data_IF_336986084109
#
_entry.id   IF_336986084109
#
_cell.length_a   1.000
_cell.length_b   1.000
_cell.length_c   1.000
_cell.angle_alpha   90.00
_cell.angle_beta   90.00
_cell.angle_gamma   90.00
#
_symmetry.space_group_name_H-M   'P 1'
#
loop_
_entity.id
_entity.type
_entity.pdbx_description
1 polymer ?
#
# COMPACT_ATOMS: atom_id res chain seq x y z
N UNK A 1 11.78 -25.23 -49.55
CA UNK A 1 12.16 -23.86 -49.34
C UNK A 1 10.21 -23.34 -48.40
N UNK A 2 10.74 -23.81 -46.71
CA UNK A 2 9.56 -23.69 -46.51
C UNK A 2 9.66 -22.38 -44.93
N UNK A 3 8.87 -21.66 -44.81
CA UNK A 3 9.43 -20.10 -44.20
C UNK A 3 7.66 -20.68 -43.09
N UNK A 4 8.69 -20.86 -41.96
CA UNK A 4 8.00 -21.16 -40.38
C UNK A 4 8.08 -19.75 -39.96
N UNK A 5 6.99 -19.46 -40.12
CA UNK A 5 5.77 -18.17 -39.55
C UNK A 5 5.56 -18.45 -37.79
N UNK A 6 6.65 -17.71 -37.08
CA UNK A 6 6.90 -17.77 -35.68
C UNK A 6 5.80 -16.90 -34.76
N UNK A 7 4.99 -17.35 -34.54
CA UNK A 7 3.64 -16.78 -33.65
C UNK A 7 4.27 -16.39 -32.16
N UNK A 8 4.58 -15.09 -32.30
CA UNK A 8 5.04 -14.62 -31.03
C UNK A 8 3.41 -14.70 -30.12
N UNK A 9 4.06 -14.58 -28.57
CA UNK A 9 3.32 -14.69 -27.44
C UNK A 9 2.29 -13.42 -27.72
N UNK A 10 0.95 -13.47 -27.51
CA UNK A 10 -0.17 -12.36 -27.73
C UNK A 10 0.23 -11.31 -26.33
N UNK A 11 0.34 -10.05 -26.90
CA UNK A 11 0.78 -9.06 -26.09
C UNK A 11 -0.08 -8.99 -24.48
N UNK A 12 -1.16 -9.47 -24.32
CA UNK A 12 -2.28 -9.52 -23.35
C UNK A 12 -1.96 -10.88 -22.28
N UNK A 13 -0.66 -11.84 -22.71
CA UNK A 13 0.18 -12.64 -21.54
C UNK A 13 1.15 -12.15 -21.58
N UNK A 14 1.92 -11.04 -22.04
CA UNK A 14 2.91 -9.90 -21.26
C UNK A 14 2.18 -9.38 -19.75
N UNK A 15 0.83 -8.78 -20.47
CA UNK A 15 0.17 -8.32 -19.65
C UNK A 15 0.29 -8.47 -18.30
N UNK A 16 -0.44 -9.86 -18.18
CA UNK A 16 -0.62 -10.72 -17.34
C UNK A 16 0.38 -11.07 -16.23
N UNK A 17 1.49 -11.68 -16.88
CA UNK A 17 2.49 -11.75 -16.39
C UNK A 17 3.37 -10.80 -15.37
N UNK A 18 2.93 -8.94 -15.77
CA UNK A 18 3.21 -7.98 -15.49
C UNK A 18 2.77 -7.92 -13.60
N UNK A 19 1.44 -8.12 -14.15
CA UNK A 19 0.52 -7.57 -12.74
C UNK A 19 0.79 -8.68 -11.40
N UNK A 20 0.51 -10.25 -12.14
CA UNK A 20 0.74 -11.18 -11.42
C UNK A 20 2.45 -11.29 -10.61
N UNK A 21 3.29 -10.68 -11.07
CA UNK A 21 4.22 -10.28 -10.80
C UNK A 21 4.70 -9.24 -9.55
N UNK A 22 3.74 -8.51 -9.93
CA UNK A 22 3.54 -7.32 -8.66
C UNK A 22 3.01 -7.16 -8.01
N UNK A 23 2.06 -8.42 -7.64
CA UNK A 23 1.61 -8.43 -6.79
C UNK A 23 1.99 -9.81 -5.63
N UNK A 24 3.00 -10.05 -6.33
CA UNK A 24 3.77 -11.87 -6.17
C UNK A 24 4.85 -10.79 -4.97
N UNK A 25 5.75 -10.07 -5.64
CA UNK A 25 6.56 -9.28 -4.83
C UNK A 25 6.40 -8.68 -3.88
N UNK A 26 5.51 -7.99 -3.68
CA UNK A 26 4.71 -7.33 -2.54
C UNK A 26 3.85 -7.81 -1.64
N UNK A 27 3.85 -8.94 -2.22
CA UNK A 27 3.09 -10.13 -0.84
C UNK A 27 3.92 -10.88 -0.26
N UNK A 28 5.37 -10.99 -0.92
CA UNK A 28 6.90 -11.67 -0.40
C UNK A 28 7.33 -10.83 0.81
N UNK A 29 7.31 -9.16 0.20
CA UNK A 29 8.04 -8.14 0.99
C UNK A 29 7.18 -7.63 2.17
N UNK A 30 5.95 -8.22 2.74
CA UNK A 30 5.37 -8.11 4.03
C UNK A 30 4.91 -9.50 4.57
N UNK A 31 4.75 -10.65 3.21
CA UNK A 31 4.81 -12.57 4.36
C UNK A 31 6.48 -12.43 4.47
N UNK A 32 7.27 -12.24 4.18
CA UNK A 32 9.01 -12.60 3.72
C UNK A 32 9.15 -11.98 5.54
N UNK A 33 8.85 -10.96 6.15
CA UNK A 33 9.10 -10.27 7.49
C UNK A 33 8.60 -11.33 8.85
N UNK A 34 7.79 -11.55 8.31
CA UNK A 34 6.79 -12.48 9.56
C UNK A 34 7.19 -14.07 10.00
N UNK A 35 7.93 -14.49 8.80
CA UNK A 35 8.65 -15.61 8.66
C UNK A 35 9.81 -15.82 10.40
N UNK A 36 10.37 -14.84 10.47
CA UNK A 36 11.83 -15.06 10.77
C UNK A 36 11.87 -14.52 12.55
N UNK A 37 10.56 -14.35 12.90
CA UNK A 37 10.86 -13.85 14.40
C UNK A 37 9.51 -14.47 14.95
N UNK A 38 9.66 -15.51 15.91
CA UNK A 38 9.02 -16.30 16.34
C UNK A 38 8.27 -15.73 18.00
N UNK A 39 8.49 -14.77 17.96
CA UNK A 39 7.99 -13.86 19.13
C UNK A 39 6.23 -13.35 18.79
N UNK A 40 5.83 -13.70 19.73
CA UNK A 40 4.17 -12.99 20.08
C UNK A 40 4.59 -11.96 19.92
N UNK A 41 3.29 -11.52 19.39
CA UNK A 41 3.86 -9.57 18.63
C UNK A 41 3.00 -9.18 20.19
N UNK A 42 3.94 -7.64 20.18
CA UNK A 42 3.97 -7.19 21.55
C UNK A 42 2.20 -7.04 21.53
N UNK A 43 1.50 -6.86 22.78
CA UNK A 43 0.40 -6.65 23.28
C UNK A 43 0.15 -5.21 23.28
N UNK A 44 -0.91 -4.85 22.43
CA UNK A 44 -1.24 -3.08 22.61
C UNK A 44 -1.22 -2.74 23.93
N UNK A 45 -0.60 -1.16 24.74
CA UNK A 45 -0.43 -0.81 25.60
C UNK A 45 -1.28 0.61 26.09
N UNK A 46 -1.37 1.29 27.12
CA UNK A 46 -2.28 2.36 27.13
C UNK A 46 -1.45 3.35 27.09
N UNK A 47 -1.96 4.00 25.87
CA UNK A 47 -1.38 5.07 25.11
C UNK A 47 -0.89 4.31 23.81
N UNK A 48 -1.34 3.51 23.12
CA UNK A 48 -1.49 3.32 21.86
C UNK A 48 -3.08 3.26 21.41
N UNK A 49 -3.36 4.62 20.51
CA UNK A 49 -4.71 4.92 19.59
C UNK A 49 -5.35 3.87 19.45
N UNK A 50 -4.75 3.40 18.33
CA UNK A 50 -4.74 1.62 17.71
C UNK A 50 -4.25 0.55 18.40
N UNK A 51 -5.27 -0.29 18.94
CA UNK A 51 -5.18 -1.34 19.58
C UNK A 51 -5.24 -2.65 18.68
N UNK A 52 -5.68 -2.84 17.27
CA UNK A 52 -5.43 -3.31 16.34
C UNK A 52 -5.86 -2.65 14.77
N UNK A 53 -5.10 -3.70 13.66
CA UNK A 53 -5.00 -3.34 12.81
C UNK A 53 -6.50 -2.79 11.96
N UNK A 54 -7.31 -1.52 11.70
CA UNK A 54 -7.99 -1.15 11.06
C UNK A 54 -8.24 -2.01 9.97
N UNK A 55 -9.68 -2.63 9.50
CA UNK A 55 -10.03 -4.03 8.11
C UNK A 55 -10.31 -2.74 7.25
N UNK A 56 -10.39 -3.70 6.15
CA UNK A 56 -10.48 -3.14 4.76
C UNK A 56 -11.59 -1.95 4.70
N UNK A 57 -12.66 -1.78 5.53
CA UNK A 57 -13.74 -1.63 5.45
C UNK A 57 -13.91 -0.13 6.39
N UNK A 58 -12.43 0.21 6.76
CA UNK A 58 -12.39 1.52 6.98
C UNK A 58 -12.16 2.44 5.52
N UNK A 59 -11.97 1.52 4.56
CA UNK A 59 -11.46 3.02 3.25
C UNK A 59 -12.54 3.23 2.87
N UNK A 60 -12.90 4.67 2.60
CA UNK A 60 -14.46 5.18 2.20
C UNK A 60 -14.31 4.27 0.89
N UNK A 61 -15.11 3.98 0.21
CA UNK A 61 -15.66 3.55 -1.19
C UNK A 61 -15.53 4.29 -2.42
N UNK A 62 -15.95 5.96 -1.95
CA UNK A 62 -16.04 6.79 -2.91
C UNK A 62 -14.56 6.74 -3.03
N UNK A 63 -13.76 7.26 -2.29
CA UNK A 63 -11.74 7.13 -2.37
C UNK A 63 -11.30 6.06 -3.41
N UNK A 64 -11.94 4.78 -3.16
CA UNK A 64 -11.74 3.95 -4.17
C UNK A 64 -12.20 3.71 -5.46
N UNK A 65 -13.67 4.14 -5.58
CA UNK A 65 -14.09 4.61 -6.75
C UNK A 65 -13.45 5.74 -7.81
N UNK A 66 -13.41 6.90 -7.13
CA UNK A 66 -12.20 8.03 -7.65
C UNK A 66 -10.52 7.54 -7.80
N UNK A 67 -10.24 6.98 -7.02
CA UNK A 67 -9.00 6.86 -7.31
C UNK A 67 -8.91 5.35 -8.42
N UNK A 68 -9.45 4.39 -8.56
CA UNK A 68 -9.83 3.65 -9.58
C UNK A 68 -11.07 3.15 -9.78
N UNK A 69 -11.75 3.31 -10.97
CA UNK A 69 -12.99 3.38 -11.01
C UNK A 69 -13.01 1.83 -10.98
N UNK A 70 -14.40 0.76 -10.50
CA UNK A 70 -14.48 -0.36 -11.49
C UNK A 70 -13.85 -1.32 -10.29
N UNK A 71 -13.00 -0.75 -9.81
CA UNK A 71 -12.13 -2.18 -8.96
C UNK A 71 -12.95 -2.66 -7.85
N UNK A 72 -12.34 -3.92 -7.86
CA UNK A 72 -13.04 -5.15 -6.69
C UNK A 72 -11.95 -5.14 -5.60
N UNK A 73 -12.38 -5.29 -4.22
CA UNK A 73 -11.82 -5.85 -3.12
C UNK A 73 -11.05 -7.40 -3.43
N UNK A 74 -9.71 -7.33 -4.14
CA UNK A 74 -9.06 -8.70 -4.23
C UNK A 74 -8.44 -9.35 -2.54
N UNK A 75 -8.02 -8.49 -2.18
CA UNK A 75 -7.12 -9.04 -0.91
C UNK A 75 -7.63 -8.24 0.11
N UNK A 76 -8.19 -9.08 1.82
CA UNK A 76 -8.44 -8.85 2.60
C UNK A 76 -7.30 -9.62 3.65
N UNK A 77 -6.94 -9.18 4.02
CA UNK A 77 -5.49 -10.24 4.89
C UNK A 77 -5.21 -9.19 6.00
N UNK A 78 -5.31 -9.61 7.20
CA UNK A 78 -5.02 -9.21 8.55
C UNK A 78 -4.14 -10.04 9.28
N UNK A 79 -3.26 -9.43 10.35
CA UNK A 79 -2.50 -10.62 11.03
C UNK A 79 -1.48 -9.57 11.93
N UNK A 80 -1.10 -11.09 12.97
CA UNK A 80 0.51 -10.24 14.24
C UNK A 80 1.48 -9.43 12.58
N UNK A 81 2.28 -8.42 13.00
CA UNK A 81 3.21 -7.68 13.07
C UNK A 81 4.19 -7.92 14.14
N UNK A 82 5.80 -7.88 13.74
CA UNK A 82 6.59 -7.58 14.64
C UNK A 82 5.99 -6.50 15.41
N UNK A 83 5.71 -6.00 16.87
CA UNK A 83 5.57 -5.01 17.19
C UNK A 83 4.03 -4.62 16.94
N UNK A 84 3.22 -5.20 16.38
CA UNK A 84 1.91 -4.83 16.25
C UNK A 84 1.06 -5.36 15.57
N UNK A 85 0.23 -4.91 14.82
CA UNK A 85 -0.67 -6.12 13.80
C UNK A 85 -1.21 -4.96 12.54
N UNK A 86 -1.22 -5.54 11.42
CA UNK A 86 -1.27 -5.38 10.09
C UNK A 86 -2.80 -5.68 9.38
N UNK A 87 -2.96 -5.11 8.27
CA UNK A 87 -4.13 -5.51 7.73
C UNK A 87 -3.57 -4.72 6.03
N UNK A 88 -3.62 -5.97 5.15
CA UNK A 88 -3.51 -5.56 3.63
C UNK A 88 -4.50 -5.35 2.54
N UNK A 89 -5.19 -4.59 2.12
CA UNK A 89 -6.21 -4.35 1.14
C UNK A 89 -5.77 -4.28 -0.42
N UNK A 90 -6.16 -4.80 -1.14
CA UNK A 90 -5.70 -4.67 -2.79
C UNK A 90 -7.16 -4.83 -3.22
N UNK A 91 -7.57 -3.58 -4.45
CA UNK A 91 -8.32 -3.49 -5.31
C UNK A 91 -7.70 -3.57 -6.60
N UNK A 92 -8.63 -3.69 -7.46
CA UNK A 92 -7.89 -3.85 -8.54
C UNK A 92 -8.86 -4.09 -9.96
N UNK A 93 -8.78 -3.30 -10.93
CA UNK A 93 -9.30 -3.65 -12.38
C UNK A 93 -9.09 -4.52 -13.30
N UNK A 94 -7.67 -5.54 -13.12
CA UNK A 94 -7.25 -6.40 -13.80
C UNK A 94 -7.54 -7.45 -14.29
N UNK A 95 -8.20 -7.66 -15.25
CA UNK A 95 -8.86 -8.32 -15.75
C UNK A 95 -10.30 -8.48 -16.22
N UNK A 96 -10.89 -7.07 -15.59
CA UNK A 96 -11.66 -6.45 -15.46
C UNK A 96 -12.12 -5.61 -17.23
N UNK A 97 -13.36 -5.49 -17.38
CA UNK A 97 -13.92 -4.60 -18.69
C UNK A 97 -14.17 -3.19 -18.01
N UNK A 98 -12.44 -3.01 -17.80
CA UNK A 98 -12.51 -1.09 -17.17
C UNK A 98 -11.70 -0.53 -18.44
N UNK A 99 -11.88 1.00 -17.87
CA UNK A 99 -11.07 1.44 -19.26
C UNK A 99 -9.50 1.82 -18.27
N UNK A 100 -9.26 1.95 -17.38
CA UNK A 100 -8.00 1.66 -16.77
C UNK A 100 -7.88 0.09 -15.92
N UNK A 101 -6.70 0.03 -16.08
CA UNK A 101 -5.76 -1.40 -15.55
C UNK A 101 -4.88 -0.90 -14.14
N UNK A 102 -5.59 -1.29 -13.17
CA UNK A 102 -4.57 -0.85 -11.88
C UNK A 102 -5.01 -1.63 -10.92
N UNK A 103 -4.03 -1.38 -9.95
CA UNK A 103 -4.23 -1.73 -9.05
C UNK A 103 -3.95 -0.82 -7.80
N UNK A 104 -4.95 -0.63 -6.97
CA UNK A 104 -4.94 -0.08 -5.64
C UNK A 104 -4.25 -0.96 -4.38
N UNK A 105 -3.71 -0.51 -3.62
CA UNK A 105 -2.95 -1.18 -1.89
C UNK A 105 -3.07 0.08 -1.35
N UNK A 106 -3.52 -0.61 0.06
CA UNK A 106 -3.28 -0.22 1.49
C UNK A 106 -3.13 -1.00 2.12
N UNK A 107 -1.99 -0.58 2.65
CA UNK A 107 -1.37 -1.57 4.23
C UNK A 107 -1.11 -0.43 5.66
N UNK A 108 -2.00 -1.24 6.24
CA UNK A 108 -2.70 -0.09 7.44
C UNK A 108 -1.76 -1.21 9.01
N UNK A 109 -1.03 -0.41 9.66
CA UNK A 109 -0.22 -1.11 10.65
C UNK A 109 -0.52 -0.20 12.02
N UNK A 110 -0.83 -0.84 12.62
CA UNK A 110 -1.18 -0.35 14.06
C UNK A 110 0.24 -1.16 14.44
N UNK A 111 1.13 0.34 15.30
CA UNK A 111 2.30 -0.03 15.93
C UNK A 111 2.29 0.00 17.37
N UNK A 112 2.78 -0.77 17.78
CA UNK A 112 2.54 -0.97 19.51
C UNK A 112 3.91 -0.49 20.40
N UNK A 113 3.32 0.25 21.58
CA UNK A 113 4.28 0.56 22.35
C UNK A 113 5.13 -0.59 22.94
N UNK A 114 6.88 -0.50 22.73
CA UNK A 114 7.51 -1.29 22.80
C UNK A 114 8.36 -0.80 24.26
N UNK A 115 7.49 -1.36 25.11
CA UNK A 115 7.80 -1.00 26.75
C UNK A 115 9.69 -1.87 27.15
N UNK A 116 9.76 -2.76 26.44
CA UNK A 116 10.62 -3.72 26.88
C UNK A 116 12.47 -2.70 26.30
N UNK A 117 12.46 -1.31 25.42
CA UNK A 117 12.87 -0.82 25.05
C UNK A 117 13.77 0.01 26.66
N UNK A 118 14.74 0.72 26.32
CA UNK A 118 15.17 1.39 27.44
C UNK A 118 15.84 2.73 26.72
N UNK A 119 15.01 4.21 26.29
CA UNK A 119 13.81 4.81 26.58
C UNK A 119 12.77 3.77 26.37
N UNK A 120 11.66 3.31 26.73
CA UNK A 120 10.46 2.86 26.03
C UNK A 120 10.00 3.76 25.10
N UNK A 121 9.61 2.86 23.71
CA UNK A 121 9.46 3.46 22.46
C UNK A 121 7.87 2.77 22.10
N UNK A 122 7.03 4.33 21.81
CA UNK A 122 5.59 4.15 22.17
C UNK A 122 5.34 3.79 20.59
N UNK A 123 3.88 3.71 20.56
CA UNK A 123 3.15 2.71 18.93
C UNK A 123 4.06 4.47 17.97
N UNK A 124 3.26 5.75 18.63
CA UNK A 124 3.31 6.90 17.43
C UNK A 124 4.60 7.04 17.31
N UNK A 125 5.58 6.61 18.48
CA UNK A 125 7.33 7.30 17.48
C UNK A 125 7.85 5.63 16.41
N UNK A 126 7.16 4.61 17.05
CA UNK A 126 7.61 3.51 16.29
C UNK A 126 6.72 3.30 14.80
N UNK A 127 5.65 4.36 14.39
CA UNK A 127 5.10 4.31 13.19
C UNK A 127 5.64 5.61 12.32
N UNK A 128 5.86 6.77 12.90
CA UNK A 128 6.70 7.92 12.89
C UNK A 128 7.76 6.97 12.48
N UNK A 129 8.84 6.16 13.15
CA UNK A 129 10.04 6.11 12.56
C UNK A 129 10.18 5.10 11.42
N UNK A 130 8.98 4.28 11.34
CA UNK A 130 8.73 3.24 10.20
C UNK A 130 8.40 4.00 8.78
N UNK A 131 7.44 5.20 9.38
CA UNK A 131 7.16 5.90 8.14
C UNK A 131 8.18 6.43 7.29
N UNK A 132 9.46 7.18 8.16
CA UNK A 132 10.82 7.78 7.51
C UNK A 132 11.43 6.70 6.95
N UNK A 133 11.51 5.57 7.64
CA UNK A 133 12.35 4.23 6.93
C UNK A 133 11.95 3.89 5.82
N UNK A 134 10.65 4.12 5.59
CA UNK A 134 10.19 3.78 3.96
C UNK A 134 10.18 4.64 3.13
N UNK A 135 10.24 6.28 3.52
CA UNK A 135 10.39 7.27 2.19
C UNK A 135 11.78 7.01 1.80
N UNK A 136 12.22 7.03 0.40
CA UNK A 136 13.20 7.24 -0.35
C UNK A 136 14.10 8.49 0.06
N UNK A 137 15.38 8.55 -0.10
CA UNK A 137 15.71 10.37 -0.23
C UNK A 137 15.04 10.91 -1.28
N UNK A 138 14.88 10.80 -1.89
CA UNK A 138 13.89 11.55 -3.18
C UNK A 138 12.04 11.55 -2.87
N UNK A 139 11.73 11.06 -1.78
CA UNK A 139 10.52 11.67 -1.48
C UNK A 139 10.11 13.15 -1.29
N UNK A 140 8.26 13.17 -1.75
CA UNK A 140 8.37 14.33 -1.59
C UNK A 140 8.05 14.86 -0.30
N UNK A 141 7.37 15.35 0.40
CA UNK A 141 6.77 16.35 1.70
C UNK A 141 5.38 16.61 0.96
N UNK A 142 4.20 16.57 1.48
CA UNK A 142 2.44 16.72 1.53
C UNK A 142 2.29 17.06 2.97
N UNK A 143 1.62 17.22 2.98
CA UNK A 143 0.14 17.94 4.30
C UNK A 143 -0.84 17.44 3.62
N UNK A 144 -1.21 16.43 4.76
CA UNK A 144 -2.69 16.48 4.25
C UNK A 144 -4.11 17.18 4.56
N UNK A 145 -5.42 16.93 4.26
CA UNK A 145 -6.31 17.40 5.07
C UNK A 145 -6.69 17.12 6.48
N UNK A 146 -6.10 16.23 6.71
CA UNK A 146 -6.22 15.65 7.91
C UNK A 146 -5.25 16.21 9.13
N UNK A 147 -4.42 17.10 8.45
CA UNK A 147 -3.18 17.64 9.19
C UNK A 147 -2.13 16.66 9.45
N UNK A 148 -2.09 15.81 8.62
CA UNK A 148 -0.95 14.54 8.98
C UNK A 148 0.32 14.40 7.99
N UNK A 149 1.61 14.50 8.44
CA UNK A 149 2.59 14.35 7.41
C UNK A 149 2.55 13.56 7.10
N UNK A 150 2.79 13.49 5.35
CA UNK A 150 2.72 12.54 4.31
C UNK A 150 4.12 12.54 3.45
N UNK A 151 4.58 11.25 3.07
CA UNK A 151 5.68 11.15 1.68
C UNK A 151 5.32 10.38 0.59
N UNK A 152 5.09 11.13 -0.54
CA UNK A 152 5.04 10.59 -1.78
C UNK A 152 6.13 10.51 -2.86
N UNK A 153 6.02 9.30 -3.43
CA UNK A 153 7.46 8.70 -4.01
C UNK A 153 7.06 8.21 -5.04
N UNK A 154 8.12 7.80 -6.19
CA UNK A 154 7.69 7.01 -7.62
C UNK A 154 8.07 5.62 -6.44
N UNK A 155 7.19 4.59 -7.04
CA UNK A 155 7.28 3.77 -6.83
C UNK A 155 8.21 2.79 -7.72
N UNK A 156 8.90 1.56 -7.85
CA UNK A 156 9.66 0.58 -8.72
C UNK A 156 9.08 0.51 -9.97
N UNK A 157 8.06 -0.18 -10.29
CA UNK A 157 7.36 -0.48 -10.99
C UNK A 157 6.61 0.98 -12.08
N UNK A 158 6.75 1.51 -13.35
CA UNK A 158 6.37 2.32 -14.25
C UNK A 158 4.94 2.28 -13.78
N UNK A 159 4.45 3.79 -13.87
CA UNK A 159 2.79 4.43 -13.78
C UNK A 159 2.81 4.17 -12.16
N UNK A 160 3.95 3.75 -11.20
CA UNK A 160 3.20 3.78 -9.40
C UNK A 160 3.63 4.95 -8.86
N UNK A 161 2.72 5.58 -7.98
CA UNK A 161 3.21 6.35 -7.17
C UNK A 161 3.15 5.71 -5.65
N UNK A 162 3.74 6.06 -4.17
CA UNK A 162 3.66 5.41 -3.16
C UNK A 162 3.02 6.35 -2.29
N UNK A 163 2.98 6.25 -1.05
CA UNK A 163 2.76 7.27 -0.31
C UNK A 163 2.48 6.66 1.89
N UNK A 164 3.03 7.42 1.94
CA UNK A 164 2.96 6.43 3.58
C UNK A 164 3.27 8.20 4.54
N UNK A 165 1.87 7.53 5.81
CA UNK A 165 1.04 8.59 6.63
C UNK A 165 1.46 7.67 7.80
N UNK A 166 1.38 8.61 9.46
CA UNK A 166 1.04 7.85 10.21
C UNK A 166 -0.18 8.91 10.76
N UNK A 167 -0.88 7.93 11.65
CA UNK A 167 -1.99 8.80 12.68
C UNK A 167 -1.84 8.41 14.18
N UNK A 168 -1.40 8.73 14.99
CA UNK A 168 -1.35 7.85 16.29
C UNK A 168 -0.36 7.38 16.12
N UNK A 169 -0.82 5.89 16.29
CA UNK A 169 0.21 4.79 16.45
C UNK A 169 -0.07 3.84 15.03
N UNK A 170 -0.77 4.41 14.12
CA UNK A 170 -1.26 3.88 13.16
C UNK A 170 -0.15 4.21 11.92
N UNK A 171 0.25 3.53 11.16
CA UNK A 171 1.11 3.79 9.65
C UNK A 171 0.12 3.13 8.93
N UNK A 172 0.24 4.15 7.88
CA UNK A 172 -0.61 3.61 6.42
C UNK A 172 0.08 3.91 5.46
N UNK A 173 0.39 2.78 4.70
CA UNK A 173 1.19 2.89 3.31
C UNK A 173 -0.09 2.81 1.93
N UNK A 174 0.09 3.63 1.34
CA UNK A 174 -0.90 3.71 0.04
C UNK A 174 0.46 3.69 -0.73
N UNK A 175 -0.20 2.75 -2.28
CA UNK A 175 0.34 2.18 -3.38
C UNK A 175 -0.66 2.02 -4.86
N UNK A 176 -0.63 3.29 -5.49
CA UNK A 176 -1.31 3.23 -6.52
C UNK A 176 -0.44 2.92 -8.20
N UNK A 177 -0.85 2.03 -8.56
CA UNK A 177 -0.55 1.75 -10.14
C UNK A 177 -1.77 1.54 -10.89
N UNK A 178 -1.26 2.09 -12.16
CA UNK A 178 -2.53 1.97 -13.73
C UNK A 178 -1.59 1.68 -14.50
N UNK A 179 -2.41 1.07 -15.79
CA UNK A 179 -1.98 1.16 -17.27
C UNK A 179 -3.36 2.19 -17.83
N UNK A 180 -3.13 3.25 -18.48
CA UNK A 180 -3.89 3.84 -19.79
C UNK A 180 -3.72 2.95 -21.08
N UNK A 181 -4.75 2.40 -21.86
CA UNK A 181 -4.59 1.19 -22.47
C UNK A 181 -3.13 0.45 -22.40
N UNK A 182 -2.41 0.35 -22.88
CA UNK A 182 -0.96 -0.52 -23.42
C UNK A 182 0.14 0.25 -22.21
N UNK A 183 -0.10 1.57 -21.75
CA UNK A 183 1.18 2.47 -21.55
C UNK A 183 0.96 2.72 -19.73
N UNK A 184 1.94 3.15 -18.84
CA UNK A 184 1.98 3.36 -17.33
C UNK A 184 1.53 4.67 -17.41
N UNK A 185 0.72 4.93 -16.62
CA UNK A 185 0.11 6.18 -16.38
C UNK A 185 1.93 6.88 -15.91
N UNK A 186 1.25 8.41 -16.01
CA UNK A 186 2.48 9.53 -15.63
C UNK A 186 2.52 9.29 -13.82
N UNK A 187 3.62 9.01 -13.77
CA UNK A 187 3.82 9.18 -12.67
C UNK A 187 3.37 10.92 -11.76
N UNK A 188 3.41 11.74 -12.33
CA UNK A 188 2.58 13.06 -12.06
C UNK A 188 0.76 12.56 -11.75
N UNK A 189 0.32 11.78 -12.77
CA UNK A 189 -0.97 11.84 -12.25
C UNK A 189 -1.29 10.72 -11.38
N UNK A 190 -0.35 9.74 -11.27
CA UNK A 190 -0.69 8.56 -9.78
C UNK A 190 -0.22 9.16 -8.87
N UNK A 191 0.70 9.83 -8.61
CA UNK A 191 1.07 10.87 -7.32
C UNK A 191 -0.08 11.46 -6.88
N UNK A 192 -0.82 12.23 -7.97
CA UNK A 192 -2.21 13.39 -7.49
C UNK A 192 -2.79 12.16 -7.12
N UNK A 193 -3.07 11.05 -8.05
CA UNK A 193 -4.03 10.15 -7.37
C UNK A 193 -3.94 9.67 -6.20
N UNK A 194 -2.66 9.04 -5.57
CA UNK A 194 -2.85 8.26 -4.36
C UNK A 194 -2.60 10.06 -3.07
N UNK A 195 -2.04 11.04 -3.57
CA UNK A 195 -2.53 12.17 -2.71
C UNK A 195 -3.93 11.91 -2.30
N UNK A 196 -4.77 12.21 -3.46
CA UNK A 196 -6.33 12.41 -3.19
C UNK A 196 -6.86 11.06 -2.52
N UNK A 197 -6.44 10.29 -2.58
CA UNK A 197 -6.59 8.90 -1.86
C UNK A 197 -6.79 9.18 -0.60
N UNK A 198 -5.15 9.51 0.17
CA UNK A 198 -5.13 9.30 1.04
C UNK A 198 -5.43 10.81 2.17
N UNK A 199 -5.75 11.52 1.51
CA UNK A 199 -6.83 12.45 1.94
C UNK A 199 -8.02 11.80 2.42
N UNK A 200 -8.88 11.74 1.28
CA UNK A 200 -10.11 10.72 2.02
C UNK A 200 -10.02 9.83 2.90
N UNK A 201 -9.06 8.99 3.13
CA UNK A 201 -8.74 7.74 3.77
C UNK A 201 -8.19 8.28 5.43
N UNK A 202 -7.43 9.45 5.14
CA UNK A 202 -6.98 9.85 6.67
C UNK A 202 -8.06 11.42 7.32
N UNK A 203 -9.01 11.58 7.39
CA UNK A 203 -10.19 11.92 7.33
C UNK A 203 -10.84 11.11 8.23
N UNK A 204 -10.92 9.39 7.34
CA UNK A 204 -11.94 8.18 7.43
C UNK A 204 -11.26 8.07 8.89
N UNK A 205 -9.87 7.56 9.71
CA UNK A 205 -9.05 7.37 10.24
C UNK A 205 -8.55 7.94 11.89
#
# INVERSE_FOLDING_TARGET
MGSATGSGPRPWVRAAIVVTGTVAVSAAAVGGGLWFTGNDPDQPRGGDAHTTAPPCGVVPEEAITEALPGAVLETDDGGPLAGGEGTACVWTTAGLDAEEQGVLRVDLSARFTDASAEPAVTGDESASRAQTAMAPARGRSVVLGSGAEAEVWRGQVPGTAELAFHSDNLLVRVSYSAMDEDDPVSYDRASETVVAFAEQLGEAL
#
